data_IF_106385796130
#
_entry.id   IF_106385796130
#
_cell.length_a   1.000
_cell.length_b   1.000
_cell.length_c   1.000
_cell.angle_alpha   90.00
_cell.angle_beta   90.00
_cell.angle_gamma   90.00
#
_symmetry.space_group_name_H-M   'P 1'
#
loop_
_entity.id
_entity.type
_entity.pdbx_description
1 polymer ?
#
# COMPACT_ATOMS: atom_id res chain seq x y z
N UNK A 1 19.37 -13.47 -8.49
CA UNK A 1 18.37 -14.14 -9.72
C UNK A 1 20.27 -15.83 -9.75
N UNK A 2 19.47 -16.72 -10.40
CA UNK A 2 20.31 -17.91 -10.49
C UNK A 2 19.81 -18.53 -12.12
N UNK A 3 20.80 -18.22 -12.82
CA UNK A 3 20.63 -18.88 -13.69
C UNK A 3 20.17 -20.41 -13.61
N UNK A 4 19.00 -21.29 -14.07
CA UNK A 4 18.45 -22.57 -14.66
C UNK A 4 19.43 -23.43 -15.42
N UNK A 5 19.00 -24.74 -15.22
CA UNK A 5 20.09 -25.62 -15.78
C UNK A 5 18.89 -25.75 -16.74
N UNK A 6 17.94 -25.14 -17.42
CA UNK A 6 16.86 -25.84 -17.75
C UNK A 6 16.99 -24.03 -19.15
N UNK A 7 16.22 -24.91 -20.15
CA UNK A 7 15.76 -23.34 -20.93
C UNK A 7 14.20 -23.71 -21.43
N UNK A 8 13.45 -22.38 -21.47
CA UNK A 8 12.02 -22.69 -22.47
C UNK A 8 12.21 -22.54 -23.40
N UNK A 9 12.23 -23.04 -24.77
CA UNK A 9 11.72 -23.45 -25.91
C UNK A 9 10.65 -22.77 -26.36
N UNK A 10 10.64 -21.65 -27.58
CA UNK A 10 9.21 -21.01 -28.33
C UNK A 10 9.47 -21.42 -29.47
N UNK A 11 8.28 -22.48 -30.01
CA UNK A 11 8.43 -23.05 -31.16
C UNK A 11 7.17 -22.15 -32.34
N UNK A 12 7.82 -22.23 -33.44
CA UNK A 12 6.24 -21.24 -34.39
C UNK A 12 5.70 -22.14 -35.22
N UNK A 13 4.67 -22.02 -35.34
CA UNK A 13 3.57 -23.16 -36.45
C UNK A 13 3.81 -22.93 -37.92
N UNK A 14 4.72 -21.75 -37.75
CA UNK A 14 4.80 -20.92 -39.14
C UNK A 14 6.10 -22.06 -40.13
N UNK A 15 6.81 -22.21 -39.31
CA UNK A 15 8.30 -22.81 -39.43
C UNK A 15 9.45 -21.84 -39.04
N UNK A 16 9.22 -20.49 -38.47
CA UNK A 16 10.12 -20.32 -38.54
C UNK A 16 10.96 -20.47 -37.41
N UNK A 17 12.31 -20.15 -37.05
CA UNK A 17 13.16 -20.97 -36.24
C UNK A 17 13.15 -20.65 -35.17
N UNK A 18 13.20 -21.49 -33.73
CA UNK A 18 12.69 -21.86 -32.66
C UNK A 18 13.50 -20.90 -31.78
N UNK A 19 13.11 -20.18 -30.53
CA UNK A 19 14.04 -19.07 -29.99
C UNK A 19 13.86 -19.91 -28.26
N UNK A 20 15.31 -20.08 -28.00
CA UNK A 20 15.50 -20.86 -26.29
C UNK A 20 15.62 -19.40 -25.88
N UNK A 21 15.03 -19.58 -24.65
CA UNK A 21 14.90 -18.35 -23.43
C UNK A 21 15.50 -18.84 -22.60
N UNK A 22 17.02 -17.93 -21.62
CA UNK A 22 17.49 -18.48 -20.20
C UNK A 22 16.16 -18.88 -19.75
N UNK A 23 16.06 -19.29 -18.70
CA UNK A 23 15.21 -19.75 -17.30
C UNK A 23 15.98 -19.06 -16.27
N UNK A 24 15.44 -18.17 -15.45
CA UNK A 24 15.89 -17.89 -13.83
C UNK A 24 15.11 -18.21 -12.97
N UNK A 25 15.62 -19.21 -11.40
CA UNK A 25 15.24 -18.93 -10.44
C UNK A 25 15.58 -17.94 -9.55
N UNK A 26 14.35 -18.04 -8.65
CA UNK A 26 14.36 -17.00 -7.33
C UNK A 26 14.71 -17.72 -5.95
N UNK A 27 14.85 -17.30 -4.99
CA UNK A 27 15.46 -17.87 -3.71
C UNK A 27 14.05 -18.82 -3.23
N UNK A 28 12.97 -18.60 -3.10
CA UNK A 28 11.46 -18.98 -3.46
C UNK A 28 10.42 -18.46 -4.51
N UNK A 29 9.65 -19.45 -4.70
CA UNK A 29 8.57 -18.70 -5.27
C UNK A 29 9.14 -19.76 -7.23
N UNK A 30 7.54 -19.73 -8.24
CA UNK A 30 8.24 -19.65 -9.60
C UNK A 30 9.58 -19.40 -10.37
N UNK A 31 9.74 -19.75 -11.08
CA UNK A 31 10.85 -19.69 -12.49
C UNK A 31 9.95 -18.90 -13.22
N UNK A 32 11.22 -17.97 -13.54
CA UNK A 32 11.39 -16.86 -14.97
C UNK A 32 11.73 -17.40 -15.92
N UNK A 33 11.00 -16.61 -17.01
CA UNK A 33 11.96 -16.47 -18.52
C UNK A 33 12.10 -15.52 -18.83
N UNK A 34 13.28 -15.45 -19.29
CA UNK A 34 14.06 -14.30 -19.35
C UNK A 34 13.62 -13.70 -21.15
N UNK A 35 12.56 -12.73 -21.38
CA UNK A 35 12.22 -12.80 -22.51
C UNK A 35 12.84 -11.46 -23.08
N UNK A 36 14.32 -10.64 -23.04
CA UNK A 36 14.76 -9.42 -23.21
C UNK A 36 15.17 -9.48 -24.72
N UNK A 37 15.46 -11.16 -25.13
CA UNK A 37 16.19 -11.29 -26.47
C UNK A 37 15.03 -11.57 -27.15
N UNK A 38 13.68 -11.90 -26.84
CA UNK A 38 12.70 -12.15 -27.68
C UNK A 38 12.75 -11.41 -29.31
N UNK A 39 12.64 -10.38 -29.15
CA UNK A 39 12.47 -9.58 -29.78
C UNK A 39 13.02 -9.92 -31.24
N UNK A 40 14.54 -9.42 -30.55
CA UNK A 40 15.56 -9.07 -31.44
C UNK A 40 16.17 -11.10 -31.96
N UNK A 41 15.15 -12.11 -31.27
CA UNK A 41 15.37 -13.64 -32.49
C UNK A 41 14.11 -13.62 -32.94
N UNK A 42 13.22 -12.89 -32.74
CA UNK A 42 11.74 -13.42 -33.46
C UNK A 42 10.81 -12.64 -34.03
N UNK A 43 11.01 -11.04 -33.69
CA UNK A 43 10.72 -10.12 -34.11
C UNK A 43 9.18 -9.60 -33.57
N UNK A 44 8.68 -10.53 -32.54
CA UNK A 44 7.70 -10.88 -32.27
C UNK A 44 7.60 -10.08 -30.72
N UNK A 45 6.55 -9.43 -29.93
CA UNK A 45 6.76 -9.14 -28.47
C UNK A 45 5.68 -10.05 -27.62
N UNK A 46 5.64 -9.96 -26.40
CA UNK A 46 4.86 -10.88 -25.42
C UNK A 46 3.77 -9.59 -25.21
N UNK A 47 2.37 -9.86 -25.56
CA UNK A 47 1.27 -9.34 -24.80
C UNK A 47 0.54 -9.85 -23.39
N UNK A 48 0.93 -9.26 -22.31
CA UNK A 48 0.66 -9.11 -20.96
C UNK A 48 -0.31 -7.60 -20.46
N UNK A 49 -1.55 -7.50 -20.68
CA UNK A 49 -1.83 -6.27 -20.14
C UNK A 49 -1.88 -6.49 -18.49
N UNK A 50 -1.57 -5.78 -17.71
CA UNK A 50 -1.24 -6.10 -16.38
C UNK A 50 -0.75 -6.95 -15.53
N UNK A 51 0.39 -7.56 -16.68
CA UNK A 51 1.62 -8.24 -16.10
C UNK A 51 1.15 -9.16 -14.80
N UNK A 52 0.01 -10.01 -15.32
CA UNK A 52 -0.10 -11.36 -14.99
C UNK A 52 0.41 -12.53 -14.92
N UNK A 53 1.29 -12.70 -15.63
CA UNK A 53 2.41 -13.66 -16.08
C UNK A 53 4.07 -13.01 -16.45
N UNK A 54 4.31 -11.98 -15.89
CA UNK A 54 5.68 -10.99 -16.48
C UNK A 54 6.11 -10.64 -15.22
N UNK A 55 7.37 -11.01 -14.79
CA UNK A 55 8.43 -10.36 -13.61
C UNK A 55 8.36 -9.27 -14.46
N UNK A 56 8.43 -8.01 -13.70
CA UNK A 56 9.25 -7.12 -13.87
C UNK A 56 10.47 -6.30 -13.23
N UNK A 57 10.75 -6.73 -12.33
CA UNK A 57 11.83 -6.78 -11.74
C UNK A 57 12.53 -7.78 -10.85
N UNK A 58 13.49 -8.25 -9.97
CA UNK A 58 14.03 -9.18 -9.23
C UNK A 58 13.69 -8.05 -8.10
N UNK A 59 13.46 -8.33 -7.00
CA UNK A 59 13.61 -8.15 -5.37
C UNK A 59 13.80 -8.78 -4.26
N UNK A 60 14.13 -8.03 -3.45
CA UNK A 60 13.97 -9.17 -1.84
C UNK A 60 13.71 -8.54 -0.88
N UNK A 61 12.74 -7.72 -1.73
CA UNK A 61 11.81 -7.27 -0.25
C UNK A 61 10.98 -7.59 0.49
N UNK A 62 9.89 -8.21 -0.27
CA UNK A 62 8.87 -8.91 -0.29
C UNK A 62 8.17 -9.86 -1.16
N UNK A 63 7.94 -11.41 0.01
CA UNK A 63 7.97 -12.39 -1.47
C UNK A 63 6.36 -12.63 -0.48
N UNK A 64 5.27 -13.23 -1.89
CA UNK A 64 4.23 -13.34 -1.28
C UNK A 64 3.35 -14.93 -2.01
N UNK A 65 3.62 -15.56 -1.21
CA UNK A 65 2.80 -16.84 -1.99
C UNK A 65 1.29 -16.99 -1.59
N UNK A 66 0.24 -16.21 -2.86
CA UNK A 66 -0.71 -16.30 -3.03
C UNK A 66 -1.71 -17.76 -2.41
N UNK A 67 -1.13 -18.97 -3.17
CA UNK A 67 -2.52 -19.95 -2.58
C UNK A 67 -2.06 -20.99 -1.18
N UNK A 68 -0.69 -20.46 -0.72
CA UNK A 68 -0.38 -20.73 0.63
C UNK A 68 -0.87 -19.37 1.23
N UNK A 69 -1.52 -18.35 1.55
CA UNK A 69 -1.81 -17.55 2.37
C UNK A 69 -0.43 -17.06 3.18
N UNK A 70 1.16 -16.70 2.56
CA UNK A 70 2.16 -16.44 2.78
C UNK A 70 2.29 -14.66 2.77
N UNK A 71 2.96 -14.04 3.58
CA UNK A 71 3.92 -13.18 3.31
C UNK A 71 4.90 -12.91 4.09
N UNK A 72 5.59 -12.51 3.10
CA UNK A 72 7.64 -12.54 3.91
C UNK A 72 7.89 -10.93 3.83
N UNK A 73 8.32 -10.06 4.43
CA UNK A 73 9.39 -8.69 4.89
C UNK A 73 10.61 -9.29 5.05
N UNK A 74 11.79 -9.50 3.89
CA UNK A 74 12.81 -9.62 4.14
C UNK A 74 12.97 -10.91 4.23
N UNK A 75 12.36 -11.93 4.35
CA UNK A 75 12.01 -13.35 5.07
C UNK A 75 11.50 -13.85 6.17
N UNK A 76 10.78 -12.30 6.58
CA UNK A 76 10.27 -12.67 8.00
C UNK A 76 8.88 -12.71 7.98
N UNK A 77 8.17 -13.13 7.87
CA UNK A 77 6.37 -14.03 8.36
C UNK A 77 5.98 -12.47 8.99
N UNK A 78 4.85 -12.18 8.20
CA UNK A 78 4.63 -10.76 8.66
C UNK A 78 3.69 -10.53 9.73
N UNK A 79 3.44 -11.65 10.70
CA UNK A 79 2.60 -11.99 11.52
C UNK A 79 3.44 -11.96 12.72
N UNK A 80 4.55 -12.55 12.50
CA UNK A 80 5.49 -12.13 13.24
C UNK A 80 6.07 -10.79 13.77
N UNK A 81 6.43 -10.04 12.65
CA UNK A 81 6.92 -8.63 12.31
C UNK A 81 5.54 -7.86 13.65
N UNK A 82 4.41 -8.16 13.37
CA UNK A 82 3.13 -7.14 13.72
C UNK A 82 3.05 -7.51 14.80
N UNK A 83 3.41 -8.96 15.27
CA UNK A 83 3.43 -9.37 17.05
C UNK A 83 4.42 -8.61 18.10
N UNK A 84 5.43 -8.72 17.07
CA UNK A 84 6.78 -8.28 18.05
C UNK A 84 7.67 -6.64 17.46
N UNK A 85 7.44 -6.82 16.66
CA UNK A 85 8.27 -5.13 16.25
C UNK A 85 7.42 -3.98 16.43
N UNK A 86 8.15 -2.42 16.64
CA UNK A 86 7.21 -1.47 15.98
C UNK A 86 7.22 -1.15 14.25
N UNK A 87 6.31 0.04 13.69
CA UNK A 87 6.85 0.27 13.03
C UNK A 87 8.18 0.32 12.01
N UNK A 88 8.53 1.54 13.36
CA UNK A 88 9.86 1.97 12.52
C UNK A 88 10.79 0.77 12.49
N UNK A 89 10.89 -0.39 13.07
CA UNK A 89 11.67 -1.30 13.39
C UNK A 89 11.60 -2.14 11.85
N UNK A 90 10.05 -1.67 11.21
CA UNK A 90 9.32 -2.57 10.26
C UNK A 90 10.20 -1.70 8.97
N UNK A 91 10.71 -0.72 9.32
CA UNK A 91 10.50 0.51 8.48
C UNK A 91 12.56 0.12 8.23
N UNK A 92 13.19 -0.12 9.15
CA UNK A 92 14.87 -0.35 9.24
C UNK A 92 14.61 -1.92 8.57
N UNK A 93 14.04 -2.79 9.06
CA UNK A 93 13.90 -3.69 8.05
C UNK A 93 14.39 -3.96 6.92
N UNK A 94 12.96 -3.37 6.15
CA UNK A 94 12.93 -3.01 4.66
C UNK A 94 13.66 -2.35 3.85
N UNK A 95 14.25 -1.28 4.60
CA UNK A 95 15.31 -0.45 4.26
C UNK A 95 16.64 -1.25 4.02
N UNK A 96 17.22 -1.94 5.10
CA UNK A 96 18.36 -2.22 5.40
C UNK A 96 18.53 -4.07 5.04
N UNK A 97 17.05 -4.46 5.23
CA UNK A 97 17.34 -5.77 4.77
C UNK A 97 17.55 -7.24 6.08
N UNK A 98 17.85 -6.33 7.36
CA UNK A 98 17.77 -7.28 8.71
C UNK A 98 17.20 -5.86 9.78
N UNK A 99 16.27 -6.83 11.11
CA UNK A 99 15.85 -6.09 11.80
C UNK A 99 16.87 -5.59 12.55
N UNK A 100 16.72 -3.95 13.08
CA UNK A 100 17.32 -3.20 13.88
C UNK A 100 18.02 -4.22 14.87
N UNK A 101 19.62 -3.99 15.67
CA UNK A 101 19.05 -4.61 17.04
C UNK A 101 19.10 -2.96 17.77
N UNK A 102 19.75 -3.36 19.18
CA UNK A 102 18.97 -1.94 20.35
C UNK A 102 19.56 -0.57 19.65
N UNK A 103 21.23 -0.26 19.38
CA UNK A 103 21.92 0.61 19.14
C UNK A 103 21.21 1.20 17.66
N UNK A 104 20.90 0.15 16.95
CA UNK A 104 20.53 1.14 15.20
C UNK A 104 19.19 1.18 15.43
N UNK A 105 18.50 0.77 16.40
CA UNK A 105 17.08 1.28 16.32
C UNK A 105 16.73 2.27 16.54
N UNK A 106 17.44 2.39 18.26
CA UNK A 106 17.37 3.99 18.74
C UNK A 106 18.31 4.92 17.98
N UNK A 107 19.13 4.72 16.94
CA UNK A 107 19.87 5.49 16.27
C UNK A 107 18.82 6.19 14.93
N UNK A 108 17.92 5.20 14.33
CA UNK A 108 16.79 5.06 13.15
C UNK A 108 15.63 5.61 13.98
N UNK A 109 15.38 5.79 15.09
CA UNK A 109 14.29 6.30 15.66
C UNK A 109 14.17 7.93 15.71
N UNK A 110 15.89 7.80 16.41
CA UNK A 110 16.37 9.67 16.56
C UNK A 110 16.51 10.36 15.35
N UNK A 111 17.15 9.80 14.40
CA UNK A 111 16.64 9.94 12.78
C UNK A 111 15.60 10.46 12.78
N UNK A 112 14.38 9.71 12.68
CA UNK A 112 13.13 10.24 12.32
C UNK A 112 12.71 11.20 12.76
N UNK A 113 12.63 11.20 14.52
CA UNK A 113 12.16 12.28 15.21
C UNK A 113 13.04 13.36 14.71
N UNK A 114 14.19 13.54 14.48
CA UNK A 114 14.68 14.81 13.96
C UNK A 114 14.22 15.42 12.84
N UNK A 115 13.06 15.14 12.11
CA UNK A 115 12.61 15.32 10.60
C UNK A 115 11.20 15.29 10.54
N UNK A 116 10.72 15.25 11.56
CA UNK A 116 9.17 15.11 11.39
C UNK A 116 8.60 16.33 11.40
N UNK A 117 8.53 17.68 11.18
CA UNK A 117 8.56 18.81 11.33
C UNK A 117 8.19 18.94 9.60
N UNK A 118 7.13 19.57 8.87
CA UNK A 118 7.92 20.01 7.40
C UNK A 118 8.00 21.46 7.53
N UNK A 119 8.41 21.92 6.15
CA UNK A 119 8.91 23.48 6.03
C UNK A 119 7.25 23.84 6.68
N UNK A 120 6.90 25.47 7.24
CA UNK A 120 6.64 26.84 7.66
C UNK A 120 5.32 26.62 6.39
N UNK A 121 6.10 26.79 4.46
CA UNK A 121 5.51 27.40 4.05
C UNK A 121 4.42 26.26 3.64
N UNK A 122 5.02 25.15 3.94
CA UNK A 122 3.48 23.84 3.46
C UNK A 122 2.38 24.47 4.22
N UNK A 123 2.36 25.09 4.58
CA UNK A 123 1.21 26.03 5.39
C UNK A 123 0.27 27.01 4.34
N UNK A 124 1.32 27.25 3.72
CA UNK A 124 0.72 28.25 2.42
C UNK A 124 0.00 27.38 1.37
N UNK A 125 0.91 26.49 1.24
CA UNK A 125 0.45 25.49 0.30
C UNK A 125 -0.76 24.87 -0.03
N UNK A 126 -0.71 24.46 1.63
CA UNK A 126 -2.74 23.48 1.92
C UNK A 126 -3.39 24.52 1.40
N UNK A 127 -3.47 25.92 1.89
CA UNK A 127 -4.53 26.84 1.71
C UNK A 127 -4.76 26.76 0.46
N UNK A 128 -4.20 26.78 -0.61
CA UNK A 128 -4.58 26.50 -2.03
C UNK A 128 -5.46 25.38 -2.65
N UNK A 129 -6.13 24.45 -1.57
CA UNK A 129 -6.77 23.79 -1.92
C UNK A 129 -8.26 23.80 -1.25
N UNK A 130 -8.74 23.44 -1.64
CA UNK A 130 -10.36 23.38 -0.77
C UNK A 130 -10.38 23.02 0.19
N UNK A 131 -11.13 23.44 0.90
CA UNK A 131 -11.46 22.52 2.22
C UNK A 131 -11.99 21.40 2.29
N UNK A 132 -12.98 21.17 1.32
CA UNK A 132 -13.79 19.69 0.99
C UNK A 132 -12.74 18.80 -0.07
N UNK A 133 -11.55 19.59 -0.13
CA UNK A 133 -10.64 18.59 -1.21
C UNK A 133 -10.70 16.99 -0.48
N UNK A 134 -10.62 16.04 -1.59
CA UNK A 134 -10.16 14.97 -1.16
C UNK A 134 -9.22 14.50 -0.18
N UNK A 135 -8.65 14.11 0.86
CA UNK A 135 -7.44 13.86 1.55
C UNK A 135 -6.23 13.47 0.83
N UNK A 136 -6.72 12.72 -0.16
CA UNK A 136 -5.51 12.11 -1.36
C UNK A 136 -5.25 12.93 -2.47
N UNK A 137 -6.01 13.93 -2.22
CA UNK A 137 -5.37 14.58 -3.89
C UNK A 137 -4.59 15.64 -3.15
N UNK A 138 -4.72 16.15 -1.81
CA UNK A 138 -3.85 17.20 -0.97
C UNK A 138 -2.59 16.51 -0.81
N UNK A 139 -2.88 15.23 -0.29
CA UNK A 139 -1.52 14.73 0.19
C UNK A 139 -0.60 14.35 -1.52
N UNK A 140 -1.49 14.01 -2.47
CA UNK A 140 -0.40 14.08 -3.47
C UNK A 140 -0.16 15.31 -3.83
N UNK A 141 -0.20 16.00 -3.97
CA UNK A 141 0.48 17.55 -3.89
C UNK A 141 1.40 17.95 -2.72
N UNK A 142 1.29 17.32 -1.87
CA UNK A 142 2.04 17.65 -0.68
C UNK A 142 3.46 16.76 -0.50
N UNK A 143 3.24 15.79 -0.91
CA UNK A 143 4.42 15.02 -0.92
C UNK A 143 5.10 15.60 -2.24
N UNK A 144 4.75 15.32 -3.35
CA UNK A 144 5.11 16.47 -4.34
C UNK A 144 6.45 17.52 -4.37
N UNK A 145 5.48 18.28 -3.29
CA UNK A 145 6.16 19.85 -3.03
C UNK A 145 7.10 19.68 -1.91
N UNK A 146 7.05 18.57 -1.39
CA UNK A 146 8.55 18.49 -0.59
C UNK A 146 9.58 18.38 -1.47
N UNK A 147 10.12 17.89 -2.66
CA UNK A 147 10.93 18.22 -3.52
C UNK A 147 11.35 19.88 -3.89
N UNK A 148 10.33 20.63 -3.44
CA UNK A 148 11.02 22.21 -4.00
C UNK A 148 10.93 22.76 -2.38
N UNK A 149 11.41 22.09 -1.03
CA UNK A 149 12.00 22.48 -0.20
C UNK A 149 12.81 21.40 0.52
N UNK A 150 13.61 20.66 0.28
CA UNK A 150 14.57 19.30 0.13
C UNK A 150 15.33 19.33 -1.12
N UNK A 151 16.34 20.12 -1.03
CA UNK A 151 16.64 20.21 -2.38
C UNK A 151 18.63 19.45 -2.62
N UNK A 152 18.91 18.85 -0.94
CA UNK A 152 19.56 18.21 -0.29
C UNK A 152 19.47 16.85 -0.79
N UNK A 153 18.26 16.40 -1.40
CA UNK A 153 18.08 15.08 -1.45
C UNK A 153 17.04 14.67 -2.56
N UNK A 154 16.93 14.85 -3.76
CA UNK A 154 16.44 15.10 -4.68
C UNK A 154 17.27 14.17 -6.07
N UNK A 155 18.80 13.79 -5.88
CA UNK A 155 19.47 12.91 -6.83
C UNK A 155 19.31 11.90 -6.53
N UNK A 156 18.16 11.11 -6.97
CA UNK A 156 18.22 9.87 -6.99
C UNK A 156 18.96 8.78 -7.21
N UNK A 157 20.22 9.27 -8.00
CA UNK A 157 21.47 8.74 -8.35
C UNK A 157 22.30 8.33 -7.19
N UNK A 158 22.47 9.87 -6.20
CA UNK A 158 23.05 9.84 -5.06
C UNK A 158 22.82 8.83 -4.20
N UNK A 159 23.11 7.59 -3.37
CA UNK A 159 22.93 6.78 -2.25
C UNK A 159 22.79 8.01 -1.00
N UNK A 160 23.24 9.02 -0.82
CA UNK A 160 23.08 9.99 0.51
C UNK A 160 21.84 10.40 0.56
N UNK A 161 21.77 11.39 -0.64
CA UNK A 161 20.51 11.65 -1.23
C UNK A 161 19.17 10.81 -0.86
N UNK A 162 19.50 9.70 -1.33
CA UNK A 162 18.17 8.55 -1.45
C UNK A 162 17.60 8.43 -0.03
N UNK A 163 19.42 7.82 0.79
CA UNK A 163 18.94 7.97 2.24
C UNK A 163 18.04 8.80 2.93
N UNK A 164 18.58 10.29 2.74
CA UNK A 164 17.90 11.19 3.59
C UNK A 164 16.71 11.07 2.87
N UNK A 165 16.15 10.95 2.01
CA UNK A 165 14.86 11.22 1.55
C UNK A 165 14.03 10.32 1.91
N UNK A 166 14.58 9.36 2.15
CA UNK A 166 13.90 7.95 2.77
C UNK A 166 13.41 8.19 4.28
N UNK A 167 14.17 8.57 4.94
CA UNK A 167 14.18 9.23 6.19
C UNK A 167 13.29 10.48 6.37
N UNK A 168 13.27 11.52 5.65
CA UNK A 168 12.47 12.80 5.31
C UNK A 168 11.04 12.07 4.91
N UNK A 169 10.51 11.34 4.30
CA UNK A 169 9.26 10.43 3.81
C UNK A 169 8.33 9.72 5.02
N UNK A 170 9.38 8.89 5.46
CA UNK A 170 9.20 8.24 6.62
C UNK A 170 8.42 9.14 7.45
N UNK A 171 9.49 10.14 7.89
CA UNK A 171 9.36 11.10 9.24
C UNK A 171 8.00 12.18 9.26
N UNK A 172 7.80 12.87 7.81
CA UNK A 172 7.13 13.41 7.73
C UNK A 172 5.50 13.40 6.91
N UNK A 173 5.46 11.87 6.33
CA UNK A 173 4.16 11.17 5.78
C UNK A 173 2.54 11.47 7.24
N UNK A 174 3.34 11.15 8.54
CA UNK A 174 2.56 11.65 9.22
C UNK A 174 1.77 12.42 9.44
N UNK A 175 2.62 13.54 9.66
CA UNK A 175 2.56 15.33 9.49
C UNK A 175 1.87 15.91 8.39
N UNK A 176 2.01 15.15 7.46
CA UNK A 176 1.36 15.74 6.40
C UNK A 176 0.09 15.29 5.91
N UNK A 177 -0.16 13.78 6.43
CA UNK A 177 -1.75 13.42 6.55
C UNK A 177 -2.57 14.12 7.57
N UNK A 178 -2.05 14.08 8.59
CA UNK A 178 -2.81 14.74 10.23
C UNK A 178 -3.09 16.28 9.42
N UNK A 179 -1.75 16.69 8.92
CA UNK A 179 -2.34 18.58 7.94
C UNK A 179 -3.28 18.60 7.26
N UNK A 180 -3.43 17.49 6.42
CA UNK A 180 -4.38 17.58 5.19
C UNK A 180 -5.83 17.42 6.13
N UNK A 181 -5.90 16.17 6.86
CA UNK A 181 -7.09 16.06 7.86
C UNK A 181 -7.83 17.83 8.82
N UNK A 182 -6.66 18.12 9.49
CA UNK A 182 -7.13 19.12 10.29
C UNK A 182 -7.51 20.57 9.23
N UNK A 183 -6.94 20.82 8.34
CA UNK A 183 -7.02 21.89 7.28
C UNK A 183 -8.37 21.21 6.61
N UNK A 184 -8.84 19.97 6.27
CA UNK A 184 -10.22 20.11 6.01
C UNK A 184 -11.47 20.41 6.88
N UNK A 185 -11.08 20.08 8.70
CA UNK A 185 -11.94 20.30 9.49
C UNK A 185 -11.95 21.67 10.13
N UNK A 186 -10.91 22.62 9.22
CA UNK A 186 -10.90 23.77 9.49
C UNK A 186 -10.41 23.70 11.23
N UNK A 187 -9.49 23.19 11.81
CA UNK A 187 -8.74 22.68 12.95
C UNK A 187 -7.23 23.71 12.61
N UNK A 188 -6.88 23.76 13.89
CA UNK A 188 -5.23 24.35 13.84
C UNK A 188 -4.30 22.92 13.69
N UNK A 189 -3.33 23.32 13.55
CA UNK A 189 -2.10 22.13 13.06
C UNK A 189 -1.52 21.81 14.41
N UNK A 190 -1.28 20.53 15.00
CA UNK A 190 -0.59 19.90 15.47
C UNK A 190 0.95 19.70 15.17
N UNK A 191 1.67 20.39 15.62
CA UNK A 191 3.08 19.79 15.73
C UNK A 191 3.49 18.26 16.12
N UNK A 192 4.33 17.84 15.68
CA UNK A 192 4.84 16.59 16.03
C UNK A 192 5.87 16.48 17.44
N UNK A 193 5.67 15.80 18.10
CA UNK A 193 6.17 16.38 19.22
C UNK A 193 7.03 14.79 19.56
N UNK A 194 8.33 14.81 19.79
CA UNK A 194 9.56 13.84 19.49
C UNK A 194 9.58 12.71 20.52
N UNK A 195 8.97 12.90 21.74
CA UNK A 195 8.87 11.87 22.64
C UNK A 195 8.26 11.05 22.76
N UNK A 196 6.95 11.10 21.59
CA UNK A 196 5.90 10.22 21.37
C UNK A 196 6.42 8.96 20.02
N UNK A 197 6.06 7.66 20.23
CA UNK A 197 6.39 6.77 19.56
C UNK A 197 5.62 7.24 17.90
N UNK A 198 5.68 6.82 16.85
CA UNK A 198 5.13 7.35 15.50
C UNK A 198 4.20 7.17 15.57
N UNK A 199 3.63 5.73 16.04
CA UNK A 199 1.87 5.94 15.99
C UNK A 199 1.21 6.77 17.11
N UNK A 200 1.64 6.78 17.95
CA UNK A 200 1.38 7.98 19.25
C UNK A 200 1.47 9.31 19.18
N UNK A 201 2.46 10.20 17.90
CA UNK A 201 2.67 11.52 17.73
C UNK A 201 1.84 11.44 16.45
N UNK A 202 1.26 10.74 15.64
CA UNK A 202 0.38 10.80 14.68
C UNK A 202 -1.28 10.95 15.00
N UNK A 203 -1.53 10.04 16.57
CA UNK A 203 -2.43 10.46 16.75
C UNK A 203 -2.64 11.47 17.17
N UNK A 204 -1.79 12.05 18.08
CA UNK A 204 -1.78 13.36 18.70
C UNK A 204 -2.00 14.44 17.69
N UNK A 205 -1.23 14.75 16.48
CA UNK A 205 -1.64 15.42 15.57
C UNK A 205 -2.99 15.55 14.89
N UNK A 206 -3.46 13.78 14.51
CA UNK A 206 -4.73 14.04 14.34
C UNK A 206 -5.58 14.26 15.40
N UNK A 207 -5.81 14.48 16.45
CA UNK A 207 -6.92 14.12 17.27
C UNK A 207 -6.95 15.37 18.63
N UNK A 208 -5.28 15.08 18.53
CA UNK A 208 -5.04 16.63 19.88
C UNK A 208 -5.46 17.93 19.22
N UNK A 209 -5.35 18.87 20.56
CA UNK A 209 -5.75 20.28 20.67
C UNK A 209 -4.62 20.88 21.20
N UNK A 210 -4.73 22.21 20.80
CA UNK A 210 -3.31 23.18 21.72
C UNK A 210 -4.42 23.59 22.95
N UNK A 211 -5.52 23.53 23.57
CA UNK A 211 -6.22 23.59 24.34
C UNK A 211 -6.36 22.81 25.29
N UNK A 212 -5.44 21.31 25.11
CA UNK A 212 -5.24 20.25 26.09
C UNK A 212 -4.47 19.45 25.91
N UNK A 213 -3.29 18.78 27.03
CA UNK A 213 -3.08 17.66 26.81
C UNK A 213 -3.52 16.42 26.13
N UNK A 214 -2.99 15.82 25.04
CA UNK A 214 -3.58 14.62 23.97
C UNK A 214 -3.12 13.63 25.24
N UNK A 215 -3.52 12.57 25.54
CA UNK A 215 -3.49 11.09 26.03
C UNK A 215 -3.67 10.34 25.15
N UNK A 216 -2.68 9.51 24.71
CA UNK A 216 -1.94 8.66 23.67
C UNK A 216 -3.19 7.36 24.55
N UNK A 217 -3.77 6.57 23.94
CA UNK A 217 -4.24 5.36 24.28
C UNK A 217 -3.41 4.10 23.38
N UNK A 218 -2.75 3.37 24.28
CA UNK A 218 -1.64 2.82 24.43
C UNK A 218 -2.72 1.20 23.62
N UNK A 219 -3.70 0.91 24.10
CA UNK A 219 -4.56 -0.42 22.69
C UNK A 219 -4.35 0.38 21.61
N UNK A 220 -4.99 2.02 21.41
CA UNK A 220 -5.30 2.13 19.92
C UNK A 220 -3.76 2.33 19.50
N UNK A 221 -3.12 3.14 19.86
CA UNK A 221 -1.56 2.82 19.05
C UNK A 221 -1.23 1.77 18.62
N UNK A 222 -1.54 0.89 19.91
CA UNK A 222 -0.62 -0.19 19.45
C UNK A 222 -1.39 -0.95 17.53
N UNK A 223 -2.77 -0.47 17.86
CA UNK A 223 -3.59 -1.12 16.44
C UNK A 223 -3.54 -0.36 15.89
N UNK A 224 -3.03 0.81 15.41
CA UNK A 224 -2.80 1.32 14.74
C UNK A 224 -0.95 1.24 14.18
N UNK A 225 0.07 1.05 14.91
CA UNK A 225 0.77 0.66 14.66
C UNK A 225 1.20 -0.93 13.94
N UNK A 226 0.23 -1.67 14.26
CA UNK A 226 0.00 -3.05 13.45
C UNK A 226 -0.33 -3.19 11.97
N UNK A 227 -1.56 -1.70 11.83
CA UNK A 227 -2.11 -1.32 10.69
C UNK A 227 -0.92 -0.83 9.55
N UNK A 228 0.22 -0.01 10.14
CA UNK A 228 1.17 0.43 9.57
C UNK A 228 2.36 -0.85 9.45
N UNK A 229 2.61 -1.71 9.68
CA UNK A 229 3.54 -2.89 9.42
C UNK A 229 2.34 -3.72 8.67
N UNK A 230 1.44 -4.18 8.41
CA UNK A 230 0.44 -5.07 7.45
C UNK A 230 0.55 -4.41 6.36
N UNK A 231 0.63 -2.83 6.14
CA UNK A 231 0.56 -2.27 4.95
C UNK A 231 1.71 -1.78 4.20
N UNK A 232 2.76 -1.71 5.26
CA UNK A 232 4.06 -1.05 4.95
C UNK A 232 4.51 -1.51 3.24
N UNK A 233 4.45 -2.76 2.85
CA UNK A 233 4.67 -3.37 1.69
C UNK A 233 3.81 -3.98 1.13
N UNK A 234 3.61 -4.78 0.12
CA UNK A 234 3.12 -5.78 -1.02
C UNK A 234 3.39 -5.66 -2.12
N UNK A 235 4.59 -6.35 -2.26
CA UNK A 235 5.12 -6.82 -3.60
C UNK A 235 4.97 -5.84 -5.17
N UNK A 236 5.29 -6.35 -6.24
CA UNK A 236 4.95 -5.26 -7.24
C UNK A 236 3.41 -4.69 -7.21
N UNK A 237 2.73 -4.76 -6.93
CA UNK A 237 0.91 -3.78 -6.55
C UNK A 237 1.40 -2.45 -7.49
N UNK A 238 0.07 -1.94 -8.09
CA UNK A 238 -0.03 -0.79 -9.20
C UNK A 238 0.63 0.15 -8.43
N UNK A 239 0.89 0.59 -7.01
CA UNK A 239 1.38 1.53 -6.60
C UNK A 239 3.00 1.60 -6.97
N UNK A 240 3.51 0.21 -6.01
CA UNK A 240 4.94 0.05 -6.43
C UNK A 240 5.39 0.31 -7.59
N UNK A 241 4.78 -0.38 -8.56
CA UNK A 241 4.99 -0.32 -9.93
C UNK A 241 5.28 0.91 -10.66
N UNK A 242 3.91 1.76 -9.98
CA UNK A 242 4.03 3.11 -10.58
C UNK A 242 5.31 4.15 -10.27
N UNK A 243 5.78 3.61 -8.71
CA UNK A 243 7.05 4.48 -8.20
C UNK A 243 8.35 4.12 -9.05
N UNK A 244 8.26 2.50 -9.30
CA UNK A 244 9.37 2.26 -10.26
C UNK A 244 9.53 2.63 -11.56
N UNK A 245 8.09 2.58 -12.29
CA UNK A 245 8.25 3.07 -13.44
C UNK A 245 8.43 4.30 -13.29
N UNK A 246 8.23 5.87 -12.96
CA UNK A 246 8.23 7.03 -12.41
C UNK A 246 9.84 6.89 -12.04
N UNK A 247 10.21 6.30 -11.02
CA UNK A 247 11.52 6.66 -10.59
C UNK A 247 13.09 5.98 -11.66
N UNK A 248 12.50 5.01 -12.72
CA UNK A 248 13.10 4.77 -13.64
C UNK A 248 13.51 5.96 -14.37
N UNK A 249 12.88 7.12 -15.04
CA UNK A 249 12.86 8.17 -15.29
C UNK A 249 14.05 9.02 -14.71
N UNK A 250 14.75 8.50 -14.06
CA UNK A 250 15.52 9.52 -13.03
C UNK A 250 15.06 10.49 -12.17
N UNK A 251 13.56 10.77 -12.31
CA UNK A 251 12.33 11.45 -11.21
C UNK A 251 12.94 11.49 -9.51
N UNK A 252 13.23 12.58 -9.54
CA UNK A 252 13.08 12.82 -7.39
C UNK A 252 12.68 11.85 -6.83
N UNK A 253 12.77 11.30 -5.47
CA UNK A 253 12.39 10.11 -4.32
C UNK A 253 10.92 10.91 -4.35
N UNK A 254 10.60 12.18 -4.01
CA UNK A 254 9.39 12.85 -3.64
C UNK A 254 8.44 12.86 -4.53
N UNK A 255 9.09 12.96 -6.08
CA UNK A 255 8.28 12.92 -6.97
C UNK A 255 7.88 11.71 -7.28
N UNK A 256 8.42 10.74 -7.48
CA UNK A 256 8.49 9.41 -7.60
C UNK A 256 6.99 9.02 -6.65
N UNK A 257 7.57 8.84 -5.11
CA UNK A 257 6.29 8.84 -4.22
C UNK A 257 5.25 9.24 -4.11
N UNK A 258 5.31 10.76 -4.43
CA UNK A 258 3.72 11.37 -5.08
C UNK A 258 2.89 10.59 -5.60
N UNK A 259 3.74 10.19 -7.37
CA UNK A 259 3.22 9.51 -8.23
C UNK A 259 2.92 8.14 -7.94
N UNK A 260 2.86 7.83 -6.56
CA UNK A 260 2.63 6.01 -6.09
C UNK A 260 1.49 6.08 -4.91
N UNK A 261 1.27 7.88 -4.31
CA UNK A 261 0.01 8.14 -3.33
C UNK A 261 -0.78 8.67 -4.57
N UNK A 262 -0.57 8.99 -5.94
CA UNK A 262 -1.74 8.85 -6.76
C UNK A 262 -2.47 7.72 -7.26
N UNK A 263 -1.46 6.91 -7.68
CA UNK A 263 -1.90 5.95 -8.52
C UNK A 263 -2.75 4.82 -6.70
N UNK A 264 -2.21 4.89 -5.74
CA UNK A 264 -2.91 4.19 -4.72
C UNK A 264 -4.60 5.05 -4.42
N UNK A 265 -5.00 6.14 -4.71
CA UNK A 265 -5.78 6.18 -4.89
C UNK A 265 -7.04 6.12 -5.65
N UNK A 266 -6.49 4.91 -6.74
CA UNK A 266 -7.28 4.10 -7.52
C UNK A 266 -8.68 3.67 -6.42
N UNK A 267 -9.69 3.38 -6.75
CA UNK A 267 -11.17 2.26 -5.99
C UNK A 267 -10.69 0.72 -6.61
N UNK A 268 -9.51 0.52 -7.60
CA UNK A 268 -9.28 -0.83 -7.94
C UNK A 268 -7.66 -0.96 -7.19
N UNK A 269 -7.67 0.12 -6.75
CA UNK A 269 -6.49 -0.55 -5.30
C UNK A 269 -6.37 -0.20 -4.05
N UNK A 270 -5.92 1.04 -3.68
CA UNK A 270 -5.91 1.52 -1.85
C UNK A 270 -7.16 1.88 -1.76
N UNK A 271 -8.11 2.58 -2.14
CA UNK A 271 -9.66 3.09 -2.81
C UNK A 271 -10.54 1.81 -1.99
N UNK A 272 -9.86 0.51 -2.02
CA UNK A 272 -11.06 -0.42 -1.64
C UNK A 272 -10.96 -0.47 -0.23
N UNK A 273 -10.05 0.39 0.87
CA UNK A 273 -10.68 0.24 2.07
C UNK A 273 -11.81 1.27 2.22
N UNK A 274 -11.90 2.28 1.83
CA UNK A 274 -13.04 3.57 1.66
C UNK A 274 -14.04 2.50 1.10
N UNK A 275 -14.11 1.64 0.11
CA UNK A 275 -15.45 0.92 -0.54
C UNK A 275 -15.68 0.32 0.31
N UNK A 276 -15.09 -0.58 0.91
CA UNK A 276 -15.55 -1.59 1.81
C UNK A 276 -16.64 -0.76 2.95
N UNK A 277 -16.00 0.29 3.82
CA UNK A 277 -16.85 0.83 4.69
C UNK A 277 -17.91 2.05 4.03
N UNK A 278 -17.99 2.22 2.73
CA UNK A 278 -19.28 2.81 2.30
C UNK A 278 -19.96 2.17 2.35
N UNK A 279 -19.68 0.75 1.47
CA UNK A 279 -20.95 -0.55 1.84
C UNK A 279 -21.78 -0.47 2.96
N UNK A 280 -20.94 -0.83 4.04
CA UNK A 280 -21.48 -0.90 5.48
C UNK A 280 -22.04 0.07 6.12
N UNK A 281 -21.90 1.39 5.52
CA UNK A 281 -22.25 2.43 5.80
C UNK A 281 -23.58 2.46 5.05
N UNK A 282 -23.96 2.12 4.38
CA UNK A 282 -24.81 2.21 2.96
C UNK A 282 -26.35 0.88 3.35
N UNK A 283 -25.63 -0.46 3.82
CA UNK A 283 -26.28 -0.98 4.04
C UNK A 283 -27.25 -0.88 5.89
N UNK A 284 -26.30 -0.14 6.47
CA UNK A 284 -26.51 0.38 7.57
C UNK A 284 -27.67 1.36 7.51
N UNK A 285 -27.89 2.50 6.41
CA UNK A 285 -29.11 3.58 6.66
C UNK A 285 -29.97 2.59 5.92
N UNK A 286 -29.68 1.83 4.93
CA UNK A 286 -30.98 1.16 4.04
C UNK A 286 -31.22 -0.32 4.56
N UNK A 287 -31.58 -0.03 6.28
CA UNK A 287 -32.32 -1.28 7.24
C UNK A 287 -31.15 -1.99 8.07
N UNK A 288 -29.90 -1.84 8.03
CA UNK A 288 -28.90 -2.63 8.80
C UNK A 288 -29.28 -3.94 8.85
N UNK A 289 -29.09 -4.25 9.98
CA UNK A 289 -28.30 -5.52 9.78
C UNK A 289 -29.65 -6.51 10.13
N UNK A 290 -30.88 -6.56 9.41
CA UNK A 290 -31.88 -7.10 9.10
C UNK A 290 -31.81 -7.48 7.55
N UNK A 291 -31.56 -6.32 6.87
CA UNK A 291 -31.17 -6.17 5.30
C UNK A 291 -30.02 -6.95 4.57
N UNK A 292 -28.71 -7.62 6.02
CA UNK A 292 -27.86 -7.80 5.58
C UNK A 292 -27.91 -9.31 4.65
N UNK A 293 -29.06 -9.97 4.91
CA UNK A 293 -29.65 -11.22 4.29
C UNK A 293 -29.59 -11.08 2.95
N UNK A 294 -30.37 -9.70 2.75
CA UNK A 294 -31.10 -9.37 1.49
C UNK A 294 -30.00 -8.91 0.52
N UNK A 295 -29.30 -7.86 0.83
CA UNK A 295 -27.75 -7.65 0.06
C UNK A 295 -26.88 -8.69 -0.15
N UNK A 296 -26.59 -9.72 0.93
CA UNK A 296 -26.05 -10.53 0.32
C UNK A 296 -26.24 -11.66 -1.14
N UNK A 297 -28.11 -12.08 -0.69
CA UNK A 297 -28.52 -12.55 -2.20
C UNK A 297 -28.16 -11.47 -3.46
N UNK A 298 -28.38 -10.09 -3.49
CA UNK A 298 -27.74 -9.46 -4.60
C UNK A 298 -26.93 -9.69 -4.93
N UNK A 299 -25.36 -9.50 -3.78
CA UNK A 299 -24.20 -9.91 -4.21
C UNK A 299 -24.28 -11.13 -5.24
N UNK A 300 -25.00 -12.39 -5.13
CA UNK A 300 -24.85 -13.49 -5.80
C UNK A 300 -25.31 -13.60 -6.72
N UNK A 301 -26.16 -12.37 -6.88
CA UNK A 301 -26.62 -12.11 -8.60
C UNK A 301 -26.06 -11.13 -9.58
N UNK A 302 -25.39 -11.77 -10.53
CA UNK A 302 -24.19 -11.42 -11.16
C UNK A 302 -25.07 -10.16 -12.06
N UNK A 303 -26.31 -10.08 -12.05
CA UNK A 303 -26.64 -8.69 -12.94
C UNK A 303 -27.04 -7.97 -12.08
N UNK A 304 -27.29 -7.39 -10.70
CA UNK A 304 -27.56 -6.70 -9.85
C UNK A 304 -26.51 -5.51 -10.12
N UNK A 305 -25.01 -5.98 -10.41
CA UNK A 305 -24.24 -4.94 -10.04
C UNK A 305 -23.96 -4.47 -8.82
N UNK A 306 -24.23 -5.42 -7.93
CA UNK A 306 -23.47 -5.59 -6.48
C UNK A 306 -22.37 -5.75 -6.03
N UNK A 307 -21.28 -5.32 -5.35
CA UNK A 307 -20.04 -5.74 -4.89
C UNK A 307 -19.96 -5.72 -3.50
N UNK A 308 -19.41 -7.07 -3.40
CA UNK A 308 -19.02 -7.28 -2.23
C UNK A 308 -17.49 -6.61 -1.67
N UNK A 309 -17.84 -5.78 -0.86
CA UNK A 309 -16.17 -5.20 -0.57
C UNK A 309 -15.77 -5.67 0.87
N UNK A 310 -14.09 -5.35 0.68
CA UNK A 310 -13.73 -6.07 1.68
C UNK A 310 -13.87 -7.56 1.71
N UNK A 311 -13.82 -8.22 0.34
CA UNK A 311 -14.05 -9.66 0.67
C UNK A 311 -13.35 -10.01 -1.12
N UNK A 312 -12.39 -11.28 -0.44
CA UNK A 312 -11.64 -11.66 -1.14
C UNK A 312 -10.21 -11.01 -1.41
N UNK A 313 -9.46 -11.58 -2.52
CA UNK A 313 -7.97 -10.98 -2.90
C UNK A 313 -7.68 -11.26 -4.13
N UNK A 314 -7.36 -10.98 -5.01
CA UNK A 314 -6.29 -10.69 -6.54
C UNK A 314 -5.52 -11.81 -6.24
N UNK A 315 -4.33 -11.67 -5.18
CA UNK A 315 -3.36 -12.76 -5.23
C UNK A 315 -3.37 -13.37 -4.49
N UNK A 316 -3.48 -13.83 -2.86
CA UNK A 316 -4.28 -14.78 -2.05
C UNK A 316 -5.68 -15.34 -2.52
N UNK A 317 -5.28 -16.89 -3.04
CA UNK A 317 -6.27 -17.95 -3.24
C UNK A 317 -7.14 -18.40 -1.97
N UNK A 318 -6.18 -18.39 -0.83
CA UNK A 318 -6.59 -18.68 0.64
C UNK A 318 -7.10 -17.48 1.17
N UNK A 319 -7.05 -17.80 3.00
CA UNK A 319 -7.26 -16.41 3.64
C UNK A 319 -5.70 -15.78 3.60
N UNK A 320 -5.94 -13.75 3.47
CA UNK A 320 -4.93 -13.18 3.83
C UNK A 320 -4.19 -13.29 4.78
N UNK A 321 -3.04 -13.79 4.98
CA UNK A 321 -2.34 -13.77 6.26
C UNK A 321 -2.71 -12.53 7.42
N UNK A 322 -2.65 -11.38 6.55
CA UNK A 322 -2.73 -10.20 7.61
C UNK A 322 -4.22 -9.83 8.30
N UNK A 323 -5.45 -10.66 7.87
CA UNK A 323 -7.15 -10.59 7.92
C UNK A 323 -6.89 -10.82 9.09
N UNK A 324 -6.18 -12.27 9.51
CA UNK A 324 -6.56 -12.93 11.11
C UNK A 324 -6.04 -11.91 12.45
N UNK A 325 -4.74 -11.47 12.18
CA UNK A 325 -4.48 -10.30 13.18
C UNK A 325 -5.05 -9.01 13.08
N UNK A 326 -5.67 -8.40 12.00
CA UNK A 326 -6.76 -7.57 12.11
C UNK A 326 -8.26 -7.73 12.66
N UNK A 327 -8.65 -9.23 12.62
CA UNK A 327 -9.40 -9.14 12.97
C UNK A 327 -9.11 -9.39 14.20
N UNK A 328 -8.20 -9.62 15.45
CA UNK A 328 -7.86 -9.49 16.42
C UNK A 328 -7.95 -8.30 17.18
N UNK A 329 -7.01 -7.39 15.83
CA UNK A 329 -7.17 -6.21 16.51
C UNK A 329 -8.26 -5.20 16.47
N UNK A 330 -9.65 -5.63 15.97
CA UNK A 330 -10.43 -5.36 15.91
C UNK A 330 -10.94 -5.25 16.65
N UNK A 331 -10.98 -6.38 17.51
CA UNK A 331 -11.79 -6.85 18.58
C UNK A 331 -11.14 -6.13 19.89
N UNK A 332 -9.75 -6.16 20.03
CA UNK A 332 -9.62 -5.60 21.19
C UNK A 332 -10.08 -3.99 21.14
N UNK A 333 -10.25 -3.65 19.87
CA UNK A 333 -10.53 -1.87 20.03
C UNK A 333 -11.58 -2.19 20.39
N UNK A 334 -12.69 -2.69 19.65
CA UNK A 334 -14.28 -2.41 20.03
C UNK A 334 -14.55 -2.89 21.54
N UNK A 335 -13.84 -3.71 22.01
CA UNK A 335 -13.52 -3.64 23.03
C UNK A 335 -13.47 -2.46 24.25
N UNK A 336 -11.67 -2.28 24.06
CA UNK A 336 -11.57 -1.01 24.68
C UNK A 336 -11.82 0.17 24.62
N UNK A 337 -12.90 0.89 23.74
CA UNK A 337 -13.68 1.69 23.13
C UNK A 337 -15.13 1.17 23.60
N UNK A 338 -15.67 0.64 23.77
CA UNK A 338 -17.27 0.33 24.31
C UNK A 338 -17.67 0.15 23.01
N UNK A 339 -17.41 -0.42 21.55
CA UNK A 339 -18.44 -0.22 20.48
C UNK A 339 -18.62 -1.78 20.37
N UNK A 340 -18.46 -2.78 21.24
CA UNK A 340 -18.76 -4.13 20.66
C UNK A 340 -20.10 -4.30 20.73
N UNK A 341 -21.59 -3.55 20.96
CA UNK A 341 -22.85 -3.26 20.18
C UNK A 341 -23.16 -2.27 19.62
N UNK A 342 -22.08 -1.28 18.98
CA UNK A 342 -22.33 -0.73 17.99
C UNK A 342 -22.97 -0.93 16.67
N UNK A 343 -24.32 -0.48 16.11
CA UNK A 343 -25.08 -0.91 15.30
C UNK A 343 -24.24 -1.48 13.93
N UNK A 344 -22.97 -0.36 13.72
CA UNK A 344 -22.14 -0.93 12.35
C UNK A 344 -20.89 -1.84 12.75
N UNK A 345 -20.56 -2.34 13.59
CA UNK A 345 -19.88 -2.94 13.73
C UNK A 345 -20.51 -4.62 14.10
N UNK A 346 -21.70 -4.59 14.52
CA UNK A 346 -22.66 -5.35 14.61
C UNK A 346 -22.94 -5.64 13.23
N UNK A 347 -23.22 -4.85 12.57
CA UNK A 347 -23.99 -5.50 11.03
C UNK A 347 -22.38 -6.15 10.26
N UNK A 348 -21.61 -5.71 10.51
CA UNK A 348 -20.22 -5.63 9.90
C UNK A 348 -19.67 -7.56 10.15
N UNK A 349 -19.89 -7.42 11.78
CA UNK A 349 -19.83 -9.21 12.20
C UNK A 349 -21.02 -10.22 11.52
N UNK A 350 -22.23 -9.85 11.54
CA UNK A 350 -23.19 -10.63 10.71
C UNK A 350 -23.01 -10.80 9.24
N UNK A 351 -22.44 -9.80 8.22
CA UNK A 351 -22.15 -10.00 7.02
C UNK A 351 -20.47 -10.95 7.26
N UNK A 352 -19.68 -10.93 7.84
CA UNK A 352 -18.62 -11.65 7.80
C UNK A 352 -18.74 -13.03 8.30
N UNK A 353 -19.66 -13.50 9.07
CA UNK A 353 -20.02 -14.77 9.99
C UNK A 353 -21.01 -15.18 8.25
N UNK A 354 -21.90 -14.53 7.48
CA UNK A 354 -22.58 -14.91 6.61
C UNK A 354 -21.71 -15.53 5.02
N UNK A 355 -20.51 -14.51 4.75
CA UNK A 355 -19.71 -14.79 4.64
C UNK A 355 -18.79 -16.01 4.40
N UNK A 356 -18.28 -16.57 5.68
CA UNK A 356 -17.68 -17.85 6.36
C UNK A 356 -18.19 -19.20 6.42
N UNK A 357 -19.63 -18.99 6.56
CA UNK A 357 -20.55 -19.91 6.30
C UNK A 357 -21.24 -20.26 4.98
N UNK A 358 -21.79 -19.39 4.40
CA UNK A 358 -22.46 -19.68 2.64
C UNK A 358 -21.93 -20.22 2.28
N UNK A 359 -22.14 -21.46 1.59
CA UNK A 359 -21.14 -22.14 0.47
C UNK A 359 -20.86 -21.16 -0.56
N UNK A 360 -21.73 -20.74 -1.36
CA UNK A 360 -21.80 -19.18 -2.56
C UNK A 360 -20.48 -18.74 -2.61
N UNK A 361 -19.89 -18.47 -1.38
CA UNK A 361 -18.65 -17.24 -1.00
C UNK A 361 -17.74 -18.04 -0.45
N UNK A 362 -17.88 -19.12 -0.05
CA UNK A 362 -16.89 -20.49 0.64
C UNK A 362 -16.30 -20.82 -0.68
N UNK A 363 -17.10 -21.44 -1.39
CA UNK A 363 -16.44 -21.80 -3.03
C UNK A 363 -15.45 -21.03 -3.57
N UNK A 364 -15.99 -20.00 -3.44
CA UNK A 364 -15.26 -18.36 -4.54
C UNK A 364 -14.00 -18.16 -3.72
N UNK A 365 -14.06 -18.35 -2.57
CA UNK A 365 -12.79 -17.81 -1.80
C UNK A 365 -12.91 -16.38 -0.96
N UNK A 366 -14.23 -16.23 -1.00
CA UNK A 366 -14.52 -14.86 -0.82
C UNK A 366 -14.02 -14.28 0.75
N UNK A 367 -13.33 -14.66 1.11
CA UNK A 367 -13.10 -14.47 2.40
C UNK A 367 -13.15 -13.11 3.01
N UNK A 368 -13.32 -12.15 4.50
CA UNK A 368 -12.86 -10.98 4.61
C UNK A 368 -11.42 -11.09 4.25
N UNK A 369 -10.76 -9.95 3.22
CA UNK A 369 -9.43 -9.22 3.92
C UNK A 369 -8.86 -8.39 4.71
N UNK A 370 -7.78 -7.83 4.72
CA UNK A 370 -7.30 -6.88 5.77
C UNK A 370 -8.10 -5.39 5.60
N UNK A 371 -8.46 -5.12 4.55
CA UNK A 371 -9.45 -3.65 4.14
C UNK A 371 -10.46 -3.94 4.88
N UNK A 372 -11.54 -4.89 5.08
CA UNK A 372 -12.45 -4.97 5.98
C UNK A 372 -12.16 -4.81 7.07
N UNK A 373 -11.25 -5.35 8.01
CA UNK A 373 -10.69 -5.50 9.28
C UNK A 373 -10.56 -3.91 9.75
N UNK A 374 -9.23 -3.75 8.87
CA UNK A 374 -8.30 -2.36 8.97
C UNK A 374 -9.38 -1.11 8.68
N UNK A 375 -10.37 -1.55 7.77
CA UNK A 375 -11.37 -0.12 7.83
C UNK A 375 -12.40 0.07 8.98
N UNK A 376 -13.05 -1.10 9.73
CA UNK A 376 -13.80 -1.20 11.13
C UNK A 376 -12.99 -0.38 12.18
N UNK A 377 -11.01 -1.02 12.35
CA UNK A 377 -10.86 -0.58 13.19
C UNK A 377 -10.39 1.34 13.40
N UNK A 378 -10.06 1.64 11.94
CA UNK A 378 -10.37 3.09 11.67
C UNK A 378 -11.30 3.65 12.07
N UNK A 379 -12.74 3.17 11.42
CA UNK A 379 -13.36 4.21 11.60
C UNK A 379 -13.71 3.85 13.31
N UNK A 380 -13.95 2.98 14.16
CA UNK A 380 -14.04 3.01 15.48
C UNK A 380 -12.61 4.25 16.03
N UNK A 381 -11.77 4.25 16.23
CA UNK A 381 -10.52 5.10 16.80
C UNK A 381 -11.19 6.64 16.19
N UNK A 382 -12.39 6.95 15.01
CA UNK A 382 -12.77 8.23 14.61
C UNK A 382 -12.17 8.67 13.70
N UNK A 383 -11.03 7.93 12.53
CA UNK A 383 -10.31 8.12 11.66
C UNK A 383 -11.25 8.41 10.66
N UNK A 384 -11.77 9.49 10.12
CA UNK A 384 -12.89 9.76 8.77
C UNK A 384 -12.76 8.83 7.68
N UNK A 385 -13.53 7.87 6.68
CA UNK A 385 -13.56 7.19 5.66
C UNK A 385 -12.81 8.07 4.71
N UNK A 386 -12.78 8.70 4.04
CA UNK A 386 -12.26 9.79 2.93
C UNK A 386 -10.71 9.82 3.01
N UNK A 387 -10.07 9.49 4.60
CA UNK A 387 -8.73 9.25 5.00
C UNK A 387 -8.37 7.93 5.03
N UNK A 388 -8.68 7.01 4.75
CA UNK A 388 -8.29 5.42 4.98
C UNK A 388 -7.04 5.76 4.07
N UNK A 389 -7.45 5.52 2.96
CA UNK A 389 -6.15 5.83 1.66
C UNK A 389 -4.84 6.42 1.91
N UNK A 390 -5.36 7.90 2.76
CA UNK A 390 -4.27 8.35 3.71
C UNK A 390 -2.83 7.49 4.28
N UNK A 391 -4.48 6.45 5.45
CA UNK A 391 -2.97 5.73 6.59
C UNK A 391 -2.63 4.85 5.81
N UNK A 392 -2.85 4.18 4.48
CA UNK A 392 -2.55 3.64 3.96
C UNK A 392 -1.58 4.16 3.16
N UNK A 393 -1.54 4.99 2.74
CA UNK A 393 0.20 5.64 1.90
C UNK A 393 1.16 6.15 2.93
N UNK A 394 0.51 6.45 4.11
CA UNK A 394 1.73 6.64 5.46
C UNK A 394 2.50 5.34 5.28
N UNK A 395 1.40 4.24 5.42
CA UNK A 395 2.33 2.87 5.74
C UNK A 395 3.30 2.36 4.74
N UNK A 396 2.61 2.81 3.67
CA UNK A 396 3.17 2.32 2.39
C UNK A 396 4.31 2.87 1.66
N UNK A 397 4.32 4.31 2.23
CA UNK A 397 5.71 5.17 2.04
C UNK A 397 7.31 3.99 2.20
N UNK A 398 7.53 3.38 2.97
CA UNK A 398 8.62 3.15 3.39
C UNK A 398 8.60 1.97 2.37
N UNK A 399 7.50 0.97 1.77
CA UNK A 399 8.15 0.06 0.77
C UNK A 399 8.24 0.58 -0.66
N UNK A 400 7.68 1.62 -0.92
CA UNK A 400 7.54 2.39 -1.85
C UNK A 400 9.27 2.70 -1.94
N UNK A 401 9.78 3.23 -0.70
CA UNK A 401 10.94 4.01 -1.35
C UNK A 401 12.02 2.74 -0.69
N UNK A 402 11.76 1.81 -0.08
CA UNK A 402 12.83 0.49 -0.46
C UNK A 402 12.88 -0.27 -1.59
N UNK A 403 10.99 -0.43 -2.33
CA UNK A 403 11.26 -0.64 -3.61
C UNK A 403 12.12 0.54 -4.68
N UNK A 404 12.22 1.71 -4.48
CA UNK A 404 13.25 2.60 -5.53
C UNK A 404 14.05 2.72 -5.07
N UNK A 405 14.49 2.23 -3.89
CA UNK A 405 16.36 2.04 -3.63
C UNK A 405 16.69 0.87 -4.12
N UNK A 406 16.28 -0.13 -3.97
CA UNK A 406 16.41 -1.32 -4.17
C UNK A 406 16.84 -1.44 -6.61
N UNK A 407 15.79 -0.43 -6.56
CA UNK A 407 15.90 -0.51 -8.22
C UNK A 407 16.85 0.78 -8.54
N UNK A 408 17.16 1.93 -8.28
CA UNK A 408 18.49 2.48 -8.46
C UNK A 408 19.67 1.47 -8.00
N UNK A 409 19.78 0.53 -6.78
CA UNK A 409 21.26 -0.56 -6.66
C UNK A 409 20.85 -1.51 -7.56
N UNK A 410 19.95 -1.85 -8.80
CA UNK A 410 20.52 -3.14 -9.69
C UNK A 410 21.16 -2.16 -10.52
N UNK A 411 22.25 -2.70 -11.41
CA UNK A 411 23.24 -2.71 -12.38
C UNK A 411 22.48 -2.83 -13.77
N UNK A 412 21.58 -3.72 -13.82
CA UNK A 412 20.51 -4.01 -14.66
C UNK A 412 19.27 -2.81 -15.08
N UNK A 413 19.05 -2.15 -14.28
CA UNK A 413 18.26 -1.33 -14.31
C UNK A 413 18.22 0.00 -15.54
N UNK A 414 16.83 0.06 -16.06
CA UNK A 414 16.72 0.82 -17.60
C UNK A 414 15.41 1.74 -17.01
N UNK A 415 15.79 2.68 -18.13
CA UNK A 415 14.20 3.17 -17.87
C UNK A 415 13.18 2.57 -18.90
N UNK A 416 11.72 2.50 -17.87
CA UNK A 416 10.56 1.64 -18.01
C UNK A 416 9.60 2.21 -19.60
N UNK A 417 9.97 1.41 -20.48
CA UNK A 417 9.16 1.84 -21.79
C UNK A 417 8.10 0.74 -22.45
N UNK A 418 7.23 0.39 -21.74
CA UNK A 418 6.42 -0.74 -22.71
C UNK A 418 6.19 -0.71 -23.66
N UNK A 419 6.32 -2.14 -24.60
CA UNK A 419 5.71 -2.01 -26.34
C UNK A 419 3.71 -1.83 -25.96
N UNK A 420 3.69 -1.69 -27.25
CA UNK A 420 2.04 -1.42 -27.47
C UNK A 420 1.89 -2.87 -28.91
N UNK A 421 1.00 -2.74 -28.79
CA UNK A 421 0.49 -3.70 -30.16
C UNK A 421 -0.24 -2.41 -31.03
N UNK A 422 0.32 -1.74 -32.01
CA UNK A 422 -0.47 -0.74 -32.72
C UNK A 422 -1.69 -1.22 -33.41
N UNK A 423 -2.78 -1.23 -33.10
CA UNK A 423 -4.23 -1.33 -33.71
C UNK A 423 -4.92 0.14 -34.37
N UNK A 424 -4.70 1.35 -34.82
CA UNK A 424 -5.04 2.26 -35.45
C UNK A 424 -4.38 2.19 -36.91
N UNK A 425 -5.23 3.72 -37.94
CA UNK A 425 -4.76 3.69 -38.57
C UNK A 425 -3.40 3.19 -39.43
N UNK A 426 -3.73 3.09 -40.75
CA UNK A 426 -2.19 2.96 -41.14
C UNK A 426 -1.99 4.11 -41.87
N UNK A 427 -0.50 4.18 -42.41
CA UNK A 427 -0.36 5.18 -43.06
C UNK A 427 -1.51 6.42 -43.82
N UNK A 428 -1.77 7.27 -43.31
CA UNK A 428 -2.91 8.36 -43.81
C UNK A 428 -2.10 9.95 -44.60
N UNK A 429 -2.37 10.69 -45.79
CA UNK A 429 -1.76 12.16 -45.70
C UNK A 429 -2.41 12.91 -45.73
N UNK A 430 -2.10 13.95 -44.96
CA UNK A 430 -3.07 15.41 -44.42
C UNK A 430 -3.34 15.80 -45.85
N UNK A 431 -4.36 16.23 -45.94
CA UNK A 431 -5.46 16.76 -47.47
C UNK A 431 -4.58 18.44 -46.75
#
# INVERSE_FOLDING_TARGET
MKLADNKATLSFSNGAPSVELPVYQGTIGPDVIDIRKLYGQSGMFTYDPGFLSTAACQSAITYIDGDKGELLYRGYPIEQLANNCNFLETCYLLLNGELPNAQEKAAFEARVSQHTMVHDQMQYFLRGFRRDAHPMAVLTGLVGALSAFYHDSTDVHNAEHREIAAIRLIAKMPTLVAMAYKYGVGQPFMYPQNDLSYAGNFMRMMFGSPCEEYKVNPVVERALDRIFILHADHEQNASTSTVRLCGSSGTNPFAAISAGVACLWGPAHGGANEACLNMLEHIQANGGIAKVGEFMEQVKDKNSGVKLMGFGHRVYKNYDPRAKLMQETCNEILAELGLENDPLFALAKKLEKIALEDDYFVQRKLYPNVDFYSGIVQRAIGIPVNLFTGIFALARTVGWIAQLNEQMGDPEYKIGRPRQLFTGAATRNVK
#
